data_IF_845442192769
#
_entry.id   IF_845442192769
#
_cell.length_a   1.000
_cell.length_b   1.000
_cell.length_c   1.000
_cell.angle_alpha   90.00
_cell.angle_beta   90.00
_cell.angle_gamma   90.00
#
_symmetry.space_group_name_H-M   'P 1'
#
loop_
_entity.id
_entity.type
_entity.pdbx_description
1 polymer ?
#
# COMPACT_ATOMS: atom_id res chain seq x y z
N UNK A 1 4.84 -6.20 -14.40
CA UNK A 1 5.36 -4.88 -14.80
C UNK A 1 6.30 -4.06 -14.44
N UNK A 2 6.96 -3.38 -15.17
CA UNK A 2 8.21 -2.66 -14.68
C UNK A 2 8.19 -1.23 -15.34
N UNK A 3 7.60 -0.17 -14.02
CA UNK A 3 7.70 1.28 -13.85
C UNK A 3 8.78 1.77 -12.62
N UNK A 4 10.10 1.17 -12.61
CA UNK A 4 10.54 2.05 -11.89
C UNK A 4 11.19 2.96 -12.66
N UNK A 5 11.30 4.11 -11.46
CA UNK A 5 12.24 5.65 -11.94
C UNK A 5 11.05 6.40 -12.31
N UNK A 6 9.50 5.48 -13.46
CA UNK A 6 8.76 6.45 -13.69
C UNK A 6 7.77 7.71 -12.86
N UNK A 7 8.13 9.05 -13.34
CA UNK A 7 7.27 10.06 -12.97
C UNK A 7 5.62 9.26 -13.17
N UNK A 8 5.04 9.42 -12.02
CA UNK A 8 3.85 9.35 -12.02
C UNK A 8 3.32 10.25 -10.81
N UNK A 9 3.85 11.52 -10.50
CA UNK A 9 3.10 12.53 -9.99
C UNK A 9 1.84 13.34 -10.39
N UNK A 10 0.81 13.78 -9.39
CA UNK A 10 -0.34 14.02 -10.19
C UNK A 10 -1.41 13.02 -10.90
N UNK A 11 -0.70 11.74 -11.06
CA UNK A 11 -1.22 10.84 -11.73
C UNK A 11 -2.43 10.20 -11.23
N UNK A 12 -3.59 9.91 -12.09
CA UNK A 12 -4.98 9.33 -12.00
C UNK A 12 -4.60 7.72 -12.24
N UNK A 13 -4.72 7.65 -10.78
CA UNK A 13 -4.49 5.70 -10.67
C UNK A 13 -5.48 4.82 -9.90
N UNK A 14 -6.44 5.84 -10.11
CA UNK A 14 -7.24 4.95 -9.38
C UNK A 14 -8.06 3.71 -10.18
N UNK A 15 -8.40 2.77 -9.31
CA UNK A 15 -8.64 1.12 -8.95
C UNK A 15 -7.76 0.68 -10.24
N UNK A 16 -6.32 1.47 -10.51
CA UNK A 16 -5.27 0.52 -11.03
C UNK A 16 -5.21 -0.73 -10.33
N UNK A 17 -4.26 -1.23 -11.32
CA UNK A 17 -3.94 -2.81 -11.57
C UNK A 17 -2.62 -3.03 -11.41
N UNK A 18 -1.60 -2.98 -10.26
CA UNK A 18 -0.33 -2.77 -9.95
C UNK A 18 0.31 -3.82 -9.52
N UNK A 19 -0.18 -4.76 -9.49
CA UNK A 19 0.09 -6.45 -8.81
C UNK A 19 1.30 -6.82 -9.13
N UNK A 20 2.22 -7.11 -7.79
CA UNK A 20 3.46 -7.51 -8.44
C UNK A 20 4.35 -5.95 -9.41
N UNK A 21 3.87 -5.08 -9.31
CA UNK A 21 4.49 -4.63 -10.43
C UNK A 21 6.08 -3.84 -9.70
N UNK A 22 7.23 -3.45 -10.17
CA UNK A 22 8.41 -3.07 -9.92
C UNK A 22 7.90 -1.37 -10.29
N UNK A 23 8.24 -1.03 -9.10
CA UNK A 23 8.00 0.43 -8.87
C UNK A 23 9.45 1.32 -7.85
N UNK A 24 10.12 0.28 -7.90
CA UNK A 24 11.60 1.09 -7.17
C UNK A 24 11.91 2.90 -8.32
N UNK A 25 12.01 3.71 -7.16
CA UNK A 25 12.53 4.86 -7.26
C UNK A 25 10.96 6.17 -7.84
N UNK A 26 9.82 5.14 -8.32
CA UNK A 26 9.10 5.90 -9.19
C UNK A 26 8.20 7.19 -8.10
N UNK A 27 7.44 7.92 -8.67
CA UNK A 27 7.12 9.32 -7.87
C UNK A 27 5.92 9.03 -7.76
N UNK A 28 5.26 8.83 -7.06
CA UNK A 28 3.75 9.27 -6.89
C UNK A 28 2.90 10.64 -6.28
N UNK A 29 4.00 11.65 -5.86
CA UNK A 29 3.54 13.00 -5.60
C UNK A 29 2.32 13.27 -6.01
N UNK A 30 1.32 13.55 -5.09
CA UNK A 30 -0.02 14.05 -5.00
C UNK A 30 -0.68 13.24 -6.35
N UNK A 31 -0.50 11.92 -6.31
CA UNK A 31 -1.40 11.05 -7.35
C UNK A 31 -2.71 10.47 -6.47
N UNK A 32 -3.67 10.10 -7.41
CA UNK A 32 -4.74 9.31 -7.06
C UNK A 32 -4.79 7.85 -7.16
N UNK A 33 -4.69 7.77 -5.77
CA UNK A 33 -4.64 5.77 -5.60
C UNK A 33 -5.81 5.48 -5.05
N UNK A 34 -6.62 5.96 -4.92
CA UNK A 34 -7.90 5.42 -4.54
C UNK A 34 -8.27 4.01 -5.28
N UNK A 35 -8.85 2.94 -4.50
CA UNK A 35 -9.02 1.87 -4.85
C UNK A 35 -7.95 0.86 -6.03
N UNK A 36 -6.69 1.54 -5.73
CA UNK A 36 -5.96 0.87 -6.94
C UNK A 36 -5.07 -0.61 -5.75
N UNK A 37 -4.77 -1.03 -6.74
CA UNK A 37 -4.18 -2.85 -6.08
C UNK A 37 -2.94 -2.54 -6.35
N UNK A 38 -1.88 -2.52 -5.34
CA UNK A 38 -0.28 -2.43 -5.31
C UNK A 38 0.09 -3.64 -4.67
N UNK A 39 -0.91 -4.64 -4.49
CA UNK A 39 -0.51 -6.10 -3.56
C UNK A 39 0.55 -6.60 -4.65
N UNK A 40 1.31 -7.28 -3.75
CA UNK A 40 3.18 -7.38 -3.75
C UNK A 40 4.06 -6.83 -4.57
N UNK A 41 3.68 -5.62 -4.54
CA UNK A 41 4.48 -4.61 -5.40
C UNK A 41 6.09 -4.67 -4.88
N UNK A 42 6.71 -3.77 -5.79
CA UNK A 42 7.95 -3.46 -5.23
C UNK A 42 8.26 -2.07 -5.01
N UNK A 43 7.75 -1.60 -3.75
CA UNK A 43 8.02 0.61 -4.18
C UNK A 43 9.13 1.19 -3.30
N UNK A 44 10.09 -0.06 -3.64
CA UNK A 44 11.54 0.48 -3.01
C UNK A 44 12.31 1.84 -3.35
N UNK A 45 12.00 2.67 -2.60
CA UNK A 45 12.74 4.01 -2.42
C UNK A 45 11.61 5.15 -3.42
N UNK A 46 10.72 4.47 -3.59
CA UNK A 46 9.33 5.20 -4.15
C UNK A 46 8.96 6.36 -3.17
N UNK A 47 8.51 7.57 -4.01
CA UNK A 47 7.79 8.68 -3.05
C UNK A 47 6.26 7.91 -3.32
N UNK A 48 5.70 8.41 -1.87
CA UNK A 48 4.27 8.47 -1.77
C UNK A 48 3.49 10.15 -0.97
N UNK A 49 4.10 10.74 -1.28
CA UNK A 49 4.12 12.05 -0.54
C UNK A 49 2.37 12.40 -1.26
N UNK A 50 1.65 13.19 -0.04
CA UNK A 50 0.07 13.53 -0.83
C UNK A 50 -0.69 12.67 -1.73
N UNK A 51 -0.40 11.31 -1.62
CA UNK A 51 -1.32 10.36 -2.32
C UNK A 51 -2.53 10.49 -1.57
N UNK A 52 -3.60 10.04 -2.19
CA UNK A 52 -5.33 9.37 -1.68
C UNK A 52 -4.67 7.93 -1.99
N UNK A 53 -4.58 7.44 -0.82
CA UNK A 53 -4.91 5.91 -0.83
C UNK A 53 -5.78 5.03 -0.10
N UNK A 54 -7.26 6.30 -0.49
CA UNK A 54 -8.41 5.68 0.09
C UNK A 54 -8.48 4.26 -0.43
N UNK A 55 -8.98 3.02 0.14
CA UNK A 55 -9.37 2.15 0.13
C UNK A 55 -8.00 0.92 -0.86
N UNK A 56 -6.63 2.05 -1.25
CA UNK A 56 -5.96 1.32 -2.05
C UNK A 56 -5.20 -0.15 -1.02
N UNK A 57 -4.81 -1.24 -2.11
CA UNK A 57 -3.85 -2.76 -1.05
C UNK A 57 -2.45 -2.26 -1.72
N UNK A 58 -2.21 -2.50 -0.68
CA UNK A 58 -0.62 -2.55 -0.60
C UNK A 58 -0.19 -4.10 0.31
N UNK A 59 -1.34 -5.45 0.13
CA UNK A 59 -0.90 -6.45 0.60
C UNK A 59 0.36 -7.33 0.11
N UNK A 60 1.18 -7.36 0.94
CA UNK A 60 2.44 -8.11 0.68
C UNK A 60 3.44 -7.17 -0.60
N UNK A 61 3.30 -5.86 -0.42
CA UNK A 61 4.26 -4.99 -0.65
C UNK A 61 5.15 -4.83 -0.51
N UNK A 62 6.34 -4.67 -1.14
CA UNK A 62 7.50 -4.21 -0.62
C UNK A 62 7.33 -2.47 -0.41
N UNK A 63 7.42 -2.01 1.08
CA UNK A 63 7.19 -0.41 1.13
C UNK A 63 8.48 0.13 0.72
N UNK A 64 8.33 1.61 0.90
CA UNK A 64 9.51 2.60 0.20
C UNK A 64 10.94 2.62 1.12
N UNK A 65 10.58 2.22 2.34
CA UNK A 65 11.63 1.66 3.12
C UNK A 65 12.23 0.31 3.70
N UNK A 66 11.62 -0.28 2.60
CA UNK A 66 12.07 -1.87 2.25
C UNK A 66 11.04 -2.98 3.52
N UNK A 67 10.65 -2.55 3.77
CA UNK A 67 9.62 -3.50 4.74
C UNK A 67 8.60 -4.04 4.19
N UNK A 68 8.06 -5.11 4.09
CA UNK A 68 7.09 -5.91 3.61
C UNK A 68 5.89 -5.53 4.37
N UNK A 69 4.61 -5.10 3.40
CA UNK A 69 3.46 -4.50 3.99
C UNK A 69 2.47 -6.50 4.26
N UNK A 70 2.17 -6.48 5.70
CA UNK A 70 1.47 -7.76 5.69
C UNK A 70 0.35 -7.20 7.06
N UNK A 71 0.47 -5.88 7.66
CA UNK A 71 -0.34 -5.20 8.38
C UNK A 71 -1.87 -5.07 7.64
N UNK A 72 -3.02 -5.56 8.33
CA UNK A 72 -4.14 -5.04 7.44
C UNK A 72 -4.41 -6.17 6.40
N UNK A 73 -3.73 -7.09 5.76
CA UNK A 73 -4.41 -7.98 4.71
C UNK A 73 -4.68 -9.07 5.57
N UNK A 74 -6.36 -9.28 5.05
CA UNK A 74 -6.81 -10.66 6.01
C UNK A 74 -6.23 -11.70 5.71
N UNK A 75 -5.32 -11.78 6.58
CA UNK A 75 -5.33 -13.46 6.37
C UNK A 75 -6.34 -14.27 6.98
N UNK A 76 -7.08 -14.70 6.56
CA UNK A 76 -7.48 -15.95 7.31
C UNK A 76 -6.94 -16.99 7.65
N UNK A 77 -6.43 -16.85 9.26
CA UNK A 77 -6.05 -18.08 9.95
C UNK A 77 -7.26 -18.76 10.05
N UNK A 78 -7.39 -20.38 9.79
CA UNK A 78 -8.06 -20.97 9.98
C UNK A 78 -7.54 -21.68 11.33
N UNK A 79 -7.97 -21.25 12.61
CA UNK A 79 -7.37 -22.14 13.36
C UNK A 79 -8.71 -23.34 13.83
N UNK A 80 -8.18 -24.40 13.44
CA UNK A 80 -8.96 -25.85 13.27
C UNK A 80 -9.75 -26.34 14.73
N UNK A 81 -10.25 -25.17 15.46
CA UNK A 81 -11.65 -25.33 16.48
C UNK A 81 -12.90 -23.99 16.61
N UNK A 82 -13.77 -24.92 15.88
CA UNK A 82 -15.27 -24.21 16.52
C UNK A 82 -15.53 -22.75 16.49
N UNK A 83 -16.02 -22.27 15.23
CA UNK A 83 -16.66 -20.89 15.38
C UNK A 83 -15.89 -19.73 14.73
N UNK A 84 -16.48 -19.28 13.59
CA UNK A 84 -16.29 -18.04 12.89
C UNK A 84 -16.83 -16.73 13.64
N UNK A 85 -15.74 -16.12 14.31
CA UNK A 85 -15.58 -15.24 14.70
C UNK A 85 -14.89 -14.06 13.25
N UNK A 86 -15.43 -13.40 12.90
CA UNK A 86 -14.97 -12.86 11.57
C UNK A 86 -15.29 -11.23 12.43
N UNK A 87 -13.81 -11.02 12.60
CA UNK A 87 -14.02 -9.29 13.18
C UNK A 87 -13.33 -8.87 12.43
N UNK A 88 -14.24 -8.49 10.96
CA UNK A 88 -13.71 -7.04 9.99
C UNK A 88 -13.55 -6.46 10.86
N UNK A 89 -12.60 -5.65 11.33
CA UNK A 89 -12.48 -4.55 11.78
C UNK A 89 -12.18 -3.24 10.39
N UNK A 90 -13.21 -2.23 10.25
CA UNK A 90 -12.69 -1.70 9.01
C UNK A 90 -11.74 -1.04 8.95
N UNK A 91 -11.05 -1.31 7.66
CA UNK A 91 -9.56 -0.73 7.42
C UNK A 91 -9.26 0.77 7.39
N UNK A 92 -9.52 1.26 9.05
CA UNK A 92 -9.21 2.87 8.84
C UNK A 92 -7.51 3.16 9.25
N UNK A 93 -7.47 3.75 8.06
CA UNK A 93 -6.08 4.79 7.75
C UNK A 93 -4.78 3.66 8.11
N UNK A 94 -3.92 3.70 6.91
CA UNK A 94 -2.30 3.52 6.98
C UNK A 94 -1.65 4.27 7.99
N UNK A 95 -2.02 3.72 9.59
CA UNK A 95 -0.91 3.99 10.44
C UNK A 95 0.59 2.88 10.00
N UNK A 96 1.75 3.27 9.36
CA UNK A 96 2.82 3.12 8.94
C UNK A 96 3.24 4.27 9.19
N UNK A 97 4.48 4.52 10.13
CA UNK A 97 4.73 5.12 11.25
C UNK A 97 5.43 6.24 9.81
N UNK A 98 5.16 7.74 9.52
CA UNK A 98 5.89 8.78 9.85
C UNK A 98 6.98 8.68 10.34
N UNK A 99 8.59 8.34 10.28
CA UNK A 99 9.47 9.09 11.03
C UNK A 99 9.41 10.20 10.12
N UNK A 100 8.52 11.44 10.12
CA UNK A 100 8.87 12.63 10.23
C UNK A 100 7.99 13.42 10.47
N UNK A 101 7.02 13.25 11.58
CA UNK A 101 5.74 14.47 12.02
C UNK A 101 6.49 14.83 13.45
N UNK A 102 7.50 16.28 13.45
CA UNK A 102 8.20 16.73 13.95
C UNK A 102 7.48 16.46 15.33
N UNK A 103 8.41 16.53 16.57
CA UNK A 103 7.96 16.51 17.78
C UNK A 103 7.29 18.74 18.18
N UNK A 104 6.07 18.76 18.41
CA UNK A 104 5.83 20.00 18.93
C UNK A 104 4.72 19.80 20.01
#
# INVERSE_FOLDING_TARGET
MNLGSANLAGADLRGAKLIGAKLFRADFTDAKLEKADFSKAFLIQATLGQTDQTKANFCGATMPEGELFSKGCSQTYVTAENGLKVRDKPFGCCHWRSTLWSKS
#
